data_IF_865971410166
#
_entry.id   IF_865971410166
#
_cell.length_a   1.000
_cell.length_b   1.000
_cell.length_c   1.000
_cell.angle_alpha   90.00
_cell.angle_beta   90.00
_cell.angle_gamma   90.00
#
_symmetry.space_group_name_H-M   'P 1'
#
loop_
_entity.id
_entity.type
_entity.pdbx_description
1 polymer ?
#
# COMPACT_ATOMS: atom_id res chain seq x y z
N UNK A 1 36.63 -3.52 10.50
CA UNK A 1 35.78 -3.04 9.16
C UNK A 1 34.65 -2.80 9.17
N UNK A 2 33.78 -1.49 9.07
CA UNK A 2 32.18 -2.13 9.61
C UNK A 2 31.69 -2.64 7.94
N UNK A 3 30.87 -3.58 8.34
CA UNK A 3 30.40 -3.85 7.08
C UNK A 3 28.92 -2.96 6.75
N UNK A 4 28.91 -2.22 6.10
CA UNK A 4 28.03 -1.15 5.57
C UNK A 4 26.87 -2.38 4.81
N UNK A 5 26.31 -2.43 5.56
CA UNK A 5 24.83 -2.67 5.26
C UNK A 5 23.93 -1.93 4.83
N UNK A 6 24.15 -1.56 3.15
CA UNK A 6 23.39 -1.04 2.13
C UNK A 6 22.70 -1.75 2.15
N UNK A 7 21.42 -1.49 2.38
CA UNK A 7 20.15 -2.36 2.40
C UNK A 7 20.00 -2.22 1.31
N UNK A 8 19.63 -3.57 0.80
CA UNK A 8 19.03 -3.46 -0.80
C UNK A 8 18.46 -2.52 -0.97
N UNK A 9 18.50 -1.27 -1.72
CA UNK A 9 17.18 -0.79 -2.16
C UNK A 9 16.99 -0.96 -3.51
N UNK A 10 16.51 -1.68 -3.71
CA UNK A 10 15.57 -2.55 -4.83
C UNK A 10 15.65 -1.26 -5.53
N UNK A 11 16.31 -0.96 -6.87
CA UNK A 11 16.06 -0.26 -7.52
C UNK A 11 15.11 -0.39 -8.64
N UNK A 12 13.98 0.26 -9.13
CA UNK A 12 13.20 0.27 -9.66
C UNK A 12 12.89 -0.39 -11.10
N UNK A 13 14.31 -0.84 -11.39
CA UNK A 13 14.35 -1.94 -12.42
C UNK A 13 14.39 -3.21 -11.99
N UNK A 14 15.19 -3.41 -10.61
CA UNK A 14 15.23 -4.63 -10.02
C UNK A 14 13.32 -5.23 -9.64
N UNK A 15 12.85 -4.07 -9.22
CA UNK A 15 11.30 -4.24 -8.56
C UNK A 15 10.54 -4.95 -9.63
N UNK A 16 10.11 -3.83 -10.75
CA UNK A 16 9.82 -4.32 -12.09
C UNK A 16 10.01 -5.69 -12.46
N UNK A 17 11.30 -6.16 -12.64
CA UNK A 17 11.80 -7.31 -12.91
C UNK A 17 11.40 -8.72 -12.05
N UNK A 18 11.31 -8.39 -10.80
CA UNK A 18 10.40 -9.37 -9.67
C UNK A 18 9.06 -9.82 -9.94
N UNK A 19 8.40 -9.36 -10.55
CA UNK A 19 6.60 -9.09 -10.76
C UNK A 19 5.78 -9.06 -9.48
N UNK A 20 6.74 -8.49 -8.56
CA UNK A 20 6.09 -7.87 -7.05
C UNK A 20 5.11 -6.47 -7.43
N UNK A 21 4.12 -6.22 -7.78
CA UNK A 21 3.92 -4.89 -7.31
C UNK A 21 3.65 -3.62 -6.53
N UNK A 22 3.86 -4.46 -5.40
CA UNK A 22 3.61 -4.28 -3.95
C UNK A 22 5.49 -3.43 -3.85
N UNK A 23 6.06 -4.13 -3.83
CA UNK A 23 7.62 -3.86 -4.54
C UNK A 23 8.06 -2.82 -5.22
N UNK A 24 7.20 -2.79 -6.56
CA UNK A 24 7.28 -1.83 -7.47
C UNK A 24 6.92 -0.25 -7.07
N UNK A 25 5.91 -0.59 -6.46
CA UNK A 25 5.12 0.62 -6.27
C UNK A 25 6.37 1.45 -5.00
N UNK A 26 6.77 0.49 -3.89
CA UNK A 26 7.50 1.36 -2.94
C UNK A 26 8.69 1.86 -3.78
N UNK A 27 9.36 0.95 -4.39
CA UNK A 27 10.85 1.44 -5.08
C UNK A 27 10.28 2.65 -6.08
N UNK A 28 9.67 2.85 -7.09
CA UNK A 28 8.60 4.07 -7.53
C UNK A 28 8.42 4.84 -6.33
N UNK A 29 7.79 4.87 -5.46
CA UNK A 29 7.67 5.88 -4.06
C UNK A 29 9.05 6.33 -3.37
N UNK A 30 9.87 5.83 -2.97
CA UNK A 30 11.45 5.96 -3.10
C UNK A 30 12.34 6.87 -4.00
N UNK A 31 11.93 6.98 -4.84
CA UNK A 31 12.60 7.36 -6.31
C UNK A 31 11.98 8.78 -6.33
N UNK A 32 10.52 8.87 -6.32
CA UNK A 32 9.82 10.59 -6.44
C UNK A 32 10.48 10.88 -5.09
N UNK A 33 10.39 10.62 -3.79
CA UNK A 33 10.70 11.33 -2.86
C UNK A 33 11.72 11.89 -2.42
N UNK A 34 13.16 10.86 -3.54
CA UNK A 34 14.55 11.75 -3.54
C UNK A 34 14.29 12.82 -4.67
N UNK A 35 13.63 12.47 -5.90
CA UNK A 35 13.49 13.89 -6.71
C UNK A 35 13.06 14.43 -6.10
N UNK A 36 11.99 14.89 -5.40
CA UNK A 36 11.52 15.86 -4.24
C UNK A 36 12.25 16.72 -3.54
N UNK A 37 12.93 15.57 -3.11
CA UNK A 37 14.01 16.13 -2.00
C UNK A 37 15.54 16.73 -2.55
N UNK A 38 15.62 16.84 -4.02
CA UNK A 38 16.70 17.41 -4.68
C UNK A 38 16.42 18.31 -5.32
N UNK A 39 15.18 18.50 -4.91
CA UNK A 39 14.92 19.90 -5.86
C UNK A 39 14.09 19.53 -6.96
N UNK A 40 12.58 20.05 -7.61
CA UNK A 40 12.11 19.48 -8.80
C UNK A 40 11.85 20.85 -9.09
N UNK A 41 11.57 21.29 -10.26
CA UNK A 41 10.62 22.50 -11.02
C UNK A 41 9.44 22.85 -10.55
N UNK A 42 8.86 24.26 -10.03
CA UNK A 42 7.08 23.92 -9.70
C UNK A 42 6.51 23.02 -10.62
N UNK A 43 6.82 23.36 -12.19
CA UNK A 43 5.79 22.09 -12.94
C UNK A 43 5.62 20.65 -12.39
N UNK A 44 7.00 20.07 -12.02
CA UNK A 44 7.20 18.83 -11.99
C UNK A 44 6.50 18.76 -10.28
N UNK A 45 6.78 19.42 -9.58
CA UNK A 45 6.27 19.66 -7.75
C UNK A 45 4.86 18.78 -7.79
N UNK A 46 3.88 19.52 -8.70
CA UNK A 46 2.69 19.23 -8.27
C UNK A 46 2.27 17.90 -9.00
N UNK A 47 2.73 17.68 -10.25
CA UNK A 47 2.61 16.42 -10.79
C UNK A 47 3.21 15.05 -9.71
N UNK A 48 4.41 15.27 -9.59
CA UNK A 48 5.62 14.05 -8.18
C UNK A 48 4.64 14.47 -7.47
N UNK A 49 3.94 15.17 -6.34
CA UNK A 49 3.32 15.16 -5.25
C UNK A 49 2.46 14.45 -5.70
N UNK A 50 1.52 14.72 -6.57
CA UNK A 50 -0.26 13.78 -6.65
C UNK A 50 0.50 12.17 -7.09
N UNK A 51 1.47 12.03 -7.59
CA UNK A 51 1.84 10.58 -8.05
C UNK A 51 2.26 10.52 -6.62
N UNK A 52 2.74 10.69 -6.08
CA UNK A 52 3.42 9.91 -4.93
C UNK A 52 2.06 9.65 -3.61
N UNK A 53 1.06 10.82 -3.56
CA UNK A 53 0.03 10.69 -3.04
C UNK A 53 -0.59 9.33 -3.75
N UNK A 54 -0.83 8.93 -4.68
CA UNK A 54 -1.60 7.72 -5.75
C UNK A 54 -1.10 6.66 -5.17
N UNK A 55 0.47 6.65 -5.26
CA UNK A 55 1.00 5.72 -5.51
C UNK A 55 1.26 4.97 -3.52
N UNK A 56 0.88 5.98 -2.87
CA UNK A 56 1.01 5.40 -0.99
C UNK A 56 -0.67 4.89 -0.69
N UNK A 57 -1.54 5.20 -1.21
CA UNK A 57 -2.34 5.03 -1.28
C UNK A 57 -2.82 3.45 -1.92
N UNK A 58 -2.26 3.42 -3.05
CA UNK A 58 -2.26 2.07 -3.38
C UNK A 58 -1.41 0.89 -2.56
N UNK A 59 -0.35 1.34 -1.97
CA UNK A 59 0.04 0.36 -1.33
C UNK A 59 -0.49 -0.07 -0.10
N UNK A 60 -1.03 0.85 0.64
CA UNK A 60 -2.09 0.74 1.62
C UNK A 60 -3.13 -0.24 1.52
N UNK A 61 -3.81 0.44 0.13
CA UNK A 61 -4.83 -0.99 -0.40
C UNK A 61 -4.27 -2.60 -0.47
N UNK A 62 -2.87 -2.47 -0.82
CA UNK A 62 -2.33 -3.58 -1.11
C UNK A 62 -1.90 -4.43 0.23
N UNK A 63 -1.46 -3.68 1.18
CA UNK A 63 -1.08 -4.07 2.76
C UNK A 63 -2.74 -4.38 3.52
N UNK A 64 -3.33 -3.38 3.26
CA UNK A 64 -5.08 -3.76 3.86
C UNK A 64 -5.70 -5.16 3.42
N UNK A 65 -5.81 -5.28 2.23
CA UNK A 65 -5.83 -6.84 1.25
C UNK A 65 -5.25 -7.97 1.98
N UNK A 66 -3.87 -7.76 2.10
CA UNK A 66 -2.97 -8.95 2.32
C UNK A 66 -3.15 -9.46 3.71
N UNK A 67 -3.09 -8.36 5.01
CA UNK A 67 -4.03 -8.42 6.39
C UNK A 67 -5.19 -8.85 6.46
N UNK A 68 -6.02 -8.35 5.36
CA UNK A 68 -7.95 -9.06 5.46
C UNK A 68 -7.51 -10.82 5.37
N UNK A 69 -6.70 -10.95 5.00
CA UNK A 69 -5.99 -12.71 3.86
C UNK A 69 -5.57 -13.50 5.27
N UNK A 70 -4.80 -12.84 5.92
CA UNK A 70 -4.21 -13.32 7.16
C UNK A 70 -4.92 -12.94 8.16
N UNK A 71 -6.09 -12.44 8.48
CA UNK A 71 -6.53 -12.94 9.43
C UNK A 71 -8.35 -12.93 9.55
N UNK A 72 -8.37 -14.06 9.44
CA UNK A 72 -10.03 -14.79 9.21
C UNK A 72 -10.92 -13.84 10.00
N UNK A 73 -10.87 -13.04 11.11
CA UNK A 73 -11.28 -12.59 12.05
C UNK A 73 -11.82 -10.89 11.41
N UNK A 74 -10.95 -10.68 10.58
CA UNK A 74 -11.73 -9.46 9.75
C UNK A 74 -12.63 -9.54 8.95
N UNK A 75 -12.83 -11.10 8.31
CA UNK A 75 -14.16 -11.03 7.09
C UNK A 75 -14.80 -11.39 8.04
N UNK A 76 -14.98 -11.80 9.67
CA UNK A 76 -16.49 -11.83 10.37
C UNK A 76 -16.99 -10.94 10.72
N UNK A 77 -16.45 -9.51 10.89
CA UNK A 77 -16.57 -8.43 11.39
C UNK A 77 -17.42 -7.73 9.85
N UNK A 78 -17.57 -8.48 8.90
CA UNK A 78 -18.16 -7.52 7.74
C UNK A 78 -20.17 -8.13 7.66
N UNK A 79 -20.51 -9.53 8.55
CA UNK A 79 -21.46 -10.28 8.78
C UNK A 79 -22.52 -9.31 9.58
N UNK A 80 -22.80 -7.81 9.23
CA UNK A 80 -24.14 -7.65 9.86
C UNK A 80 -25.27 -8.76 10.35
N UNK A 81 -25.23 -8.41 11.47
CA UNK A 81 -26.07 -9.00 12.39
C UNK A 81 -27.81 -8.82 11.73
N UNK A 82 -27.93 -10.20 11.28
CA UNK A 82 -29.77 -9.90 10.52
C UNK A 82 -30.53 -9.94 11.79
N UNK A 83 -31.35 -8.84 11.76
CA UNK A 83 -32.30 -8.25 12.54
C UNK A 83 -33.21 -9.03 12.78
N UNK A 84 -33.34 -9.64 14.27
CA UNK A 84 -33.72 -11.04 15.15
C UNK A 84 -35.26 -10.31 14.92
N UNK A 85 -35.78 -10.92 14.47
CA UNK A 85 -37.68 -10.92 14.17
C UNK A 85 -38.44 -11.66 15.34
N UNK A 86 -38.45 -11.39 16.47
CA UNK A 86 -38.91 -11.67 17.35
C UNK A 86 -40.73 -12.53 17.67
N UNK A 87 -41.19 -12.18 15.96
CA UNK A 87 -42.95 -12.30 15.76
C UNK A 87 -42.84 -13.50 15.38
N UNK A 88 -41.87 -14.90 15.29
CA UNK A 88 -42.08 -16.32 14.92
C UNK A 88 -42.35 -16.99 15.82
N UNK A 89 -42.95 -16.32 16.96
CA UNK A 89 -43.02 -17.43 18.39
C UNK A 89 -44.64 -16.60 18.69
N UNK A 90 -45.46 -16.73 18.22
CA UNK A 90 -47.10 -16.78 19.12
C UNK A 90 -48.06 -18.46 18.11
N UNK A 91 -48.12 -19.37 18.74
CA UNK A 91 -49.13 -20.04 18.52
C UNK A 91 -49.29 -21.02 17.27
#
# INVERSE_FOLDING_TARGET
MAKTSSGVRGTVYNAARSNDRRRLLVAMRNKIATALDEGVSARDLAALTKRLDDITREIESIDARDKAKENPIVQAFGIADQPFDPDTGSE
#
